data_IF_716959993751
#
_entry.id   IF_716959993751
#
_cell.length_a   1.000
_cell.length_b   1.000
_cell.length_c   1.000
_cell.angle_alpha   90.00
_cell.angle_beta   90.00
_cell.angle_gamma   90.00
#
_symmetry.space_group_name_H-M   'P 1'
#
loop_
_entity.id
_entity.type
_entity.pdbx_description
1 polymer ?
#
# COMPACT_ATOMS: atom_id res chain seq x y z
N UNK A 1 50.21 59.24 10.70
CA UNK A 1 49.04 59.59 10.52
C UNK A 1 48.69 58.32 10.82
N UNK A 2 47.92 57.36 11.76
CA UNK A 2 47.00 56.33 11.87
C UNK A 2 45.82 56.32 11.79
N UNK A 3 45.41 55.57 10.49
CA UNK A 3 44.11 55.77 10.66
C UNK A 3 43.19 54.63 11.38
N UNK A 4 42.01 54.85 12.27
CA UNK A 4 41.60 54.02 13.21
C UNK A 4 41.12 52.78 12.49
N UNK A 5 40.98 51.96 13.28
CA UNK A 5 40.54 50.43 13.52
C UNK A 5 38.73 50.18 13.16
N UNK A 6 38.24 51.17 12.91
CA UNK A 6 36.76 51.10 13.22
C UNK A 6 36.18 50.98 11.86
N UNK A 7 36.99 51.07 10.67
CA UNK A 7 36.65 51.26 9.19
C UNK A 7 36.72 50.18 8.72
N UNK A 8 37.34 49.05 9.08
CA UNK A 8 37.13 47.50 8.00
C UNK A 8 36.20 46.58 8.01
N UNK A 9 35.15 47.13 9.32
CA UNK A 9 34.01 46.52 9.50
C UNK A 9 32.97 46.92 8.44
N UNK A 10 32.91 47.91 8.28
CA UNK A 10 31.95 48.38 7.34
C UNK A 10 31.88 48.31 6.03
N UNK A 11 33.41 48.14 5.58
CA UNK A 11 33.17 47.86 3.62
C UNK A 11 33.29 46.16 3.88
N UNK A 12 33.21 45.77 4.63
CA UNK A 12 33.42 44.18 4.20
C UNK A 12 31.23 44.01 4.65
N UNK A 13 30.80 44.66 5.79
CA UNK A 13 29.62 44.20 5.40
C UNK A 13 28.65 45.16 4.17
N UNK A 14 29.32 45.92 4.02
CA UNK A 14 28.38 46.82 2.20
C UNK A 14 28.71 46.03 0.91
N UNK A 15 30.09 45.07 1.27
CA UNK A 15 30.47 43.96 0.08
C UNK A 15 29.50 42.84 -0.14
N UNK A 16 28.99 42.42 1.06
CA UNK A 16 28.53 41.25 1.36
C UNK A 16 26.77 41.55 1.08
N UNK A 17 26.57 42.52 1.23
CA UNK A 17 25.08 42.90 0.96
C UNK A 17 24.61 43.06 -0.22
N UNK A 18 25.88 43.85 -1.09
CA UNK A 18 25.19 43.90 -2.59
C UNK A 18 25.49 42.26 -3.17
N UNK A 19 26.22 41.43 -2.72
CA UNK A 19 26.68 40.13 -3.73
C UNK A 19 25.08 39.39 -3.60
N UNK A 20 25.04 39.98 -1.77
CA UNK A 20 23.63 38.94 -1.56
C UNK A 20 22.27 39.44 -2.48
N UNK A 21 22.04 40.75 -2.61
CA UNK A 21 21.21 41.52 -3.65
C UNK A 21 21.22 41.43 -4.78
N UNK A 22 22.45 40.99 -5.46
CA UNK A 22 23.06 40.56 -6.78
C UNK A 22 22.47 39.11 -7.31
N UNK A 23 22.71 38.47 -6.19
CA UNK A 23 22.24 36.87 -6.51
C UNK A 23 20.47 36.72 -6.01
N UNK A 24 20.02 37.20 -5.43
CA UNK A 24 18.70 37.29 -5.44
C UNK A 24 17.71 38.02 -6.00
N UNK A 25 18.32 38.89 -7.35
CA UNK A 25 17.73 39.22 -8.01
C UNK A 25 18.15 38.47 -9.55
N UNK A 26 19.07 37.80 -9.75
CA UNK A 26 19.16 36.72 -10.49
C UNK A 26 18.32 35.23 -10.53
N UNK A 27 18.09 34.89 -9.21
CA UNK A 27 17.32 33.25 -9.04
C UNK A 27 15.96 34.00 -9.08
N UNK A 28 14.95 34.59 -10.04
CA UNK A 28 13.87 35.15 -9.78
C UNK A 28 13.05 33.24 -9.44
N UNK A 29 13.07 32.82 -8.26
CA UNK A 29 12.17 32.01 -7.92
C UNK A 29 10.65 32.64 -7.99
N UNK A 30 9.81 32.38 -9.69
CA UNK A 30 8.55 32.36 -9.77
C UNK A 30 8.25 31.00 -8.87
N UNK A 31 8.09 31.45 -7.67
CA UNK A 31 6.99 30.98 -6.77
C UNK A 31 6.07 30.93 -7.80
N UNK A 32 5.26 30.23 -8.46
CA UNK A 32 4.15 30.05 -9.24
C UNK A 32 3.26 29.57 -7.80
N UNK A 33 2.58 30.62 -6.67
CA UNK A 33 1.41 30.71 -6.33
C UNK A 33 0.54 29.73 -7.04
N UNK A 34 0.28 28.60 -6.60
CA UNK A 34 -1.17 28.16 -7.43
C UNK A 34 -1.91 28.96 -6.64
N UNK A 35 -3.04 29.81 -7.43
CA UNK A 35 -3.72 30.25 -6.75
C UNK A 35 -5.21 29.31 -6.57
N UNK A 36 -5.31 29.21 -4.86
CA UNK A 36 -6.06 28.63 -4.39
C UNK A 36 -7.54 29.33 -4.27
N UNK A 37 -8.08 29.02 -5.72
CA UNK A 37 -9.58 29.74 -6.23
C UNK A 37 -10.31 28.18 -5.87
N UNK A 38 -10.23 28.44 -4.26
CA UNK A 38 -11.55 27.31 -3.63
C UNK A 38 -12.78 27.40 -4.07
N UNK A 39 -12.95 27.28 -5.01
CA UNK A 39 -14.19 26.85 -5.43
C UNK A 39 -14.92 25.53 -4.76
N UNK A 40 -15.86 25.40 -4.71
CA UNK A 40 -16.42 24.62 -3.41
C UNK A 40 -16.50 22.88 -4.36
N UNK A 41 -15.83 22.19 -3.84
CA UNK A 41 -15.33 21.06 -4.22
C UNK A 41 -16.58 19.89 -4.49
N UNK A 42 -16.81 19.64 -5.62
CA UNK A 42 -17.98 18.92 -6.24
C UNK A 42 -17.83 17.54 -6.07
N UNK A 43 -16.85 17.19 -5.90
CA UNK A 43 -16.68 15.64 -6.27
C UNK A 43 -17.30 14.63 -4.88
N UNK A 44 -18.03 13.40 -5.31
CA UNK A 44 -18.70 12.93 -4.57
C UNK A 44 -17.79 11.54 -4.61
N UNK A 45 -17.92 11.31 -2.92
CA UNK A 45 -17.25 9.98 -2.16
C UNK A 45 -18.31 9.12 -1.74
N UNK A 46 -17.68 7.97 -1.97
CA UNK A 46 -18.63 6.93 -0.91
C UNK A 46 -17.59 6.44 -0.02
N UNK A 47 -18.02 6.65 1.23
CA UNK A 47 -17.32 5.90 2.60
C UNK A 47 -17.87 4.67 2.55
N UNK A 48 -17.07 3.68 2.54
CA UNK A 48 -17.50 2.00 3.10
C UNK A 48 -16.95 1.77 4.50
N UNK A 49 -18.09 1.71 5.37
CA UNK A 49 -17.70 1.34 6.44
C UNK A 49 -18.01 -0.33 6.62
N UNK A 50 -16.99 -0.81 6.50
CA UNK A 50 -16.82 -2.27 6.66
C UNK A 50 -16.60 -2.61 7.97
N UNK A 51 -16.12 -1.62 9.23
CA UNK A 51 -15.83 -2.56 10.51
C UNK A 51 -14.35 -1.86 11.19
N UNK A 52 -14.27 -2.07 11.97
CA UNK A 52 -12.78 -2.23 12.40
C UNK A 52 -12.19 -1.01 13.88
N UNK A 53 -11.09 -1.10 14.59
CA UNK A 53 -11.87 -0.33 15.53
C UNK A 53 -11.85 0.84 15.67
N UNK A 54 -12.45 1.91 14.51
CA UNK A 54 -12.58 3.22 14.29
C UNK A 54 -13.67 3.19 14.52
N UNK A 55 -14.76 2.32 14.81
CA UNK A 55 -16.53 2.36 15.32
C UNK A 55 -16.58 1.11 16.09
N UNK A 56 -15.25 0.76 16.86
CA UNK A 56 -15.69 -0.28 18.43
C UNK A 56 -15.83 0.68 19.29
N UNK A 57 -16.56 0.40 20.10
CA UNK A 57 -16.84 0.82 21.60
C UNK A 57 -16.41 -0.56 23.31
N UNK A 58 -16.20 0.12 24.05
CA UNK A 58 -15.65 -0.17 25.24
C UNK A 58 -16.94 -1.23 25.87
N UNK A 59 -17.00 -2.55 25.62
CA UNK A 59 -17.94 -3.42 26.47
C UNK A 59 -17.20 -4.24 27.18
N UNK A 60 -18.09 -5.17 28.48
CA UNK A 60 -17.90 -5.68 29.09
C UNK A 60 -16.85 -7.03 28.94
N UNK A 61 -16.99 -7.59 27.49
CA UNK A 61 -16.39 -8.43 27.11
C UNK A 61 -14.91 -8.01 26.21
N UNK A 62 -14.60 -6.65 26.17
CA UNK A 62 -13.73 -6.03 25.59
C UNK A 62 -14.39 -5.08 24.31
N UNK A 63 -13.50 -4.62 23.39
CA UNK A 63 -13.93 -4.26 22.45
C UNK A 63 -14.46 -4.69 21.14
N UNK A 64 -15.84 -3.75 21.18
CA UNK A 64 -16.76 -4.63 20.01
C UNK A 64 -17.20 -3.42 18.87
N UNK A 65 -17.68 -4.08 17.48
CA UNK A 65 -18.26 -3.09 16.60
C UNK A 65 -19.09 -2.67 17.23
N UNK A 66 -19.99 -1.63 17.19
CA UNK A 66 -20.99 -0.63 17.56
C UNK A 66 -21.75 -0.25 15.95
N UNK A 67 -22.34 -1.08 15.34
CA UNK A 67 -23.22 -0.63 14.12
C UNK A 67 -23.05 1.51 14.06
N UNK A 68 -22.78 2.21 13.46
CA UNK A 68 -23.20 3.46 13.09
C UNK A 68 -22.41 3.95 13.98
N UNK A 69 -21.06 3.82 15.14
CA UNK A 69 -20.84 4.16 16.21
C UNK A 69 -19.23 5.24 15.18
N UNK A 70 -18.65 4.46 13.91
CA UNK A 70 -17.71 5.05 13.48
C UNK A 70 -17.87 6.78 13.04
N UNK A 71 -19.53 6.32 12.01
CA UNK A 71 -19.90 7.22 11.41
C UNK A 71 -20.16 8.54 12.12
N UNK A 72 -21.07 8.18 13.46
CA UNK A 72 -21.46 9.43 14.65
C UNK A 72 -20.36 10.08 15.05
N UNK A 73 -19.13 9.49 15.21
CA UNK A 73 -18.33 10.11 15.57
C UNK A 73 -17.81 11.57 14.43
N UNK A 74 -17.46 10.84 13.32
CA UNK A 74 -17.07 11.48 12.17
C UNK A 74 -18.28 12.71 11.41
N UNK A 75 -19.53 12.45 11.89
CA UNK A 75 -20.44 13.50 11.80
C UNK A 75 -20.39 14.09 12.49
N UNK A 76 -20.00 14.08 14.19
CA UNK A 76 -20.22 14.87 15.02
C UNK A 76 -18.99 16.05 14.86
N UNK A 77 -17.78 15.00 15.17
CA UNK A 77 -15.98 16.12 14.43
C UNK A 77 -16.52 17.17 13.38
N UNK A 78 -16.73 16.59 12.64
CA UNK A 78 -16.95 17.92 10.98
C UNK A 78 -17.88 19.06 11.71
N UNK A 79 -19.15 18.34 12.46
CA UNK A 79 -19.94 19.73 12.57
C UNK A 79 -19.48 20.52 13.58
N UNK A 80 -18.13 20.04 14.10
CA UNK A 80 -17.31 21.55 15.31
C UNK A 80 -16.47 22.28 13.82
N UNK A 81 -16.88 22.52 12.75
CA UNK A 81 -16.15 22.84 11.76
C UNK A 81 -16.68 23.19 10.56
N UNK A 82 -17.89 23.59 10.38
CA UNK A 82 -18.83 23.48 9.19
C UNK A 82 -18.50 24.19 8.27
N UNK A 83 -17.89 25.16 7.92
CA UNK A 83 -17.19 26.34 6.39
C UNK A 83 -15.88 24.72 6.18
N UNK A 84 -15.28 23.50 6.84
CA UNK A 84 -14.45 22.52 6.34
C UNK A 84 -15.44 21.41 5.45
N UNK A 85 -16.95 21.15 6.21
CA UNK A 85 -17.51 20.54 5.66
C UNK A 85 -17.55 20.45 3.66
N UNK A 86 -17.85 21.63 3.10
CA UNK A 86 -17.74 22.37 2.35
C UNK A 86 -16.27 22.41 1.34
N UNK A 87 -15.33 21.84 1.96
CA UNK A 87 -14.16 21.92 1.51
C UNK A 87 -13.52 20.25 1.17
N UNK A 88 -14.14 19.30 2.06
CA UNK A 88 -13.97 18.31 1.70
C UNK A 88 -14.64 17.53 0.55
N UNK A 89 -16.08 18.56 0.38
CA UNK A 89 -16.62 17.65 -1.13
C UNK A 89 -17.62 17.03 -0.31
N UNK A 90 -18.83 16.06 -1.03
CA UNK A 90 -19.81 15.56 -0.93
C UNK A 90 -19.27 14.19 -0.22
N UNK A 91 -19.66 13.76 0.71
CA UNK A 91 -19.76 12.09 1.14
C UNK A 91 -20.79 11.74 0.88
N UNK A 92 -21.18 10.43 1.01
CA UNK A 92 -22.23 9.18 1.26
C UNK A 92 -21.81 8.18 2.09
N UNK A 93 -22.09 7.51 2.96
CA UNK A 93 -21.22 6.57 3.96
C UNK A 93 -22.93 5.09 4.27
N UNK A 94 -21.95 4.12 3.34
CA UNK A 94 -22.48 2.52 2.99
C UNK A 94 -21.63 2.29 4.31
N UNK A 95 -22.97 1.58 5.20
CA UNK A 95 -22.21 0.59 6.07
C UNK A 95 -22.66 -0.48 6.09
N UNK A 96 -21.17 -1.63 6.34
CA UNK A 96 -21.70 -3.09 6.26
C UNK A 96 -22.60 -3.52 7.71
N UNK A 97 -23.82 -4.56 7.20
CA UNK A 97 -24.37 -5.18 8.29
C UNK A 97 -23.92 -6.92 8.04
N UNK A 98 -23.27 -7.57 8.83
CA UNK A 98 -23.14 -6.90 10.44
C UNK A 98 -21.47 -6.29 9.62
N UNK A 99 -20.93 -5.34 10.79
CA UNK A 99 -19.53 -5.15 10.41
C UNK A 99 -18.79 -6.33 10.72
N UNK A 100 -17.64 -6.07 10.17
CA UNK A 100 -16.27 -6.74 9.88
C UNK A 100 -15.43 -7.05 10.52
N UNK A 101 -15.10 -7.62 11.20
CA UNK A 101 -13.67 -8.08 12.11
C UNK A 101 -12.55 -8.54 10.98
N UNK A 102 -11.64 -7.41 11.01
CA UNK A 102 -10.30 -7.35 10.07
C UNK A 102 -9.60 -8.98 10.37
N UNK A 103 -9.49 -9.14 11.58
CA UNK A 103 -8.97 -10.76 11.76
C UNK A 103 -9.56 -12.08 11.40
N UNK A 104 -11.18 -11.56 10.95
CA UNK A 104 -11.74 -12.73 10.49
C UNK A 104 -11.90 -12.85 9.19
N UNK A 105 -11.61 -11.73 8.64
CA UNK A 105 -11.91 -11.82 6.96
C UNK A 105 -11.38 -12.57 5.86
N UNK A 106 -11.64 -13.09 4.80
CA UNK A 106 -11.53 -13.73 3.88
C UNK A 106 -11.76 -12.79 2.05
N UNK A 107 -10.89 -13.68 0.92
CA UNK A 107 -11.59 -13.63 -0.17
C UNK A 107 -13.07 -12.72 -0.35
N UNK A 108 -13.86 -13.50 0.13
CA UNK A 108 -15.31 -13.20 0.19
C UNK A 108 -15.04 -11.81 0.51
N UNK A 109 -15.09 -11.40 1.77
CA UNK A 109 -15.21 -9.76 2.36
C UNK A 109 -14.28 -9.22 1.38
N UNK A 110 -13.00 -9.52 0.55
CA UNK A 110 -12.77 -8.67 -0.65
C UNK A 110 -13.60 -8.56 -1.62
N UNK A 111 -14.15 -9.38 -1.94
CA UNK A 111 -15.53 -9.44 -2.85
C UNK A 111 -16.20 -8.79 -2.39
N UNK A 112 -16.69 -9.09 -1.66
CA UNK A 112 -18.08 -7.53 -1.27
C UNK A 112 -17.78 -6.39 -1.37
N UNK A 113 -16.38 -5.84 -0.96
CA UNK A 113 -16.15 -4.50 -1.17
C UNK A 113 -15.70 -4.11 -2.80
N UNK A 114 -15.46 -5.28 -3.83
CA UNK A 114 -14.85 -5.14 -5.04
C UNK A 114 -16.35 -4.59 -5.46
N UNK A 115 -17.67 -5.71 -5.28
CA UNK A 115 -18.38 -5.66 -5.79
C UNK A 115 -19.13 -3.97 -5.16
N UNK A 116 -18.88 -3.72 -4.11
CA UNK A 116 -19.71 -2.54 -3.21
C UNK A 116 -19.20 -1.24 -4.22
N UNK A 117 -17.69 -1.14 -4.71
CA UNK A 117 -16.67 -0.24 -5.45
C UNK A 117 -17.62 -0.10 -6.61
N UNK A 118 -17.57 -1.74 -7.17
CA UNK A 118 -18.25 -1.83 -8.81
C UNK A 118 -19.79 -1.06 -9.10
N UNK A 119 -20.44 -1.78 -8.35
CA UNK A 119 -22.20 -1.29 -8.19
C UNK A 119 -22.15 0.05 -8.33
N UNK A 120 -21.25 1.20 -7.72
CA UNK A 120 -21.23 2.77 -7.00
C UNK A 120 -20.43 3.17 -8.47
N UNK A 121 -19.58 2.67 -9.03
CA UNK A 121 -18.51 3.37 -9.70
C UNK A 121 -18.66 4.43 -10.41
N UNK A 122 -20.22 4.53 -11.08
CA UNK A 122 -20.40 5.52 -11.95
C UNK A 122 -20.96 6.82 -11.08
N UNK A 123 -21.01 6.64 -9.95
CA UNK A 123 -21.90 7.28 -9.17
C UNK A 123 -20.75 8.67 -8.09
N UNK A 124 -20.06 8.22 -8.20
CA UNK A 124 -18.53 8.48 -6.86
C UNK A 124 -17.48 8.89 -7.50
N UNK A 125 -16.87 9.87 -7.33
CA UNK A 125 -15.55 10.31 -7.93
C UNK A 125 -14.38 9.30 -7.35
N UNK A 126 -14.75 9.13 -5.26
CA UNK A 126 -13.39 8.46 -5.05
C UNK A 126 -14.42 7.88 -4.18
N UNK A 127 -13.28 6.56 -3.69
CA UNK A 127 -13.78 5.23 -2.54
C UNK A 127 -13.15 5.27 -1.19
N UNK A 128 -13.48 5.73 -0.21
CA UNK A 128 -12.53 5.61 1.10
C UNK A 128 -13.45 4.30 2.22
N UNK A 129 -12.29 3.26 2.17
CA UNK A 129 -12.83 2.21 3.28
C UNK A 129 -12.32 2.21 4.19
N UNK A 130 -13.10 2.42 5.44
CA UNK A 130 -12.30 2.38 6.74
C UNK A 130 -12.71 0.74 7.43
N UNK A 131 -11.49 0.50 7.44
CA UNK A 131 -11.05 -1.22 7.98
C UNK A 131 -10.71 -1.20 9.25
N UNK A 132 -10.66 -2.71 9.46
CA UNK A 132 -9.61 -2.62 10.72
C UNK A 132 -7.96 -2.78 10.14
N UNK A 133 -7.53 -2.76 11.68
CA UNK A 133 -6.06 -2.47 10.83
C UNK A 133 -5.36 -3.61 10.68
N UNK A 134 -5.64 -4.87 11.28
CA UNK A 134 -4.80 -6.18 11.24
C UNK A 134 -4.54 -6.93 9.60
N UNK A 135 -5.74 -6.79 9.14
CA UNK A 135 -5.44 -6.95 7.85
C UNK A 135 -5.66 -6.20 6.85
N UNK A 136 -5.50 -4.99 7.10
CA UNK A 136 -5.92 -3.70 6.54
C UNK A 136 -5.19 -3.86 4.85
N UNK A 137 -3.66 -3.94 4.98
CA UNK A 137 -2.44 -4.18 3.96
C UNK A 137 -2.84 -5.37 2.95
N UNK A 138 -3.67 -6.46 2.92
CA UNK A 138 -3.81 -7.36 2.36
C UNK A 138 -5.29 -7.39 1.94
N UNK A 139 -6.03 -6.17 2.66
CA UNK A 139 -7.31 -5.91 1.97
C UNK A 139 -6.84 -4.48 0.44
N UNK A 140 -5.79 -3.69 0.93
CA UNK A 140 -5.25 -2.77 0.23
C UNK A 140 -4.26 -3.47 -0.80
N UNK A 141 -3.74 -4.66 -0.45
CA UNK A 141 -3.39 -5.46 -2.13
C UNK A 141 -4.04 -6.07 -2.64
N UNK A 142 -5.34 -6.57 -2.35
CA UNK A 142 -6.11 -7.38 -3.06
C UNK A 142 -7.08 -6.29 -4.00
N UNK A 143 -7.52 -5.40 -3.01
CA UNK A 143 -8.23 -4.41 -3.94
C UNK A 143 -7.51 -3.92 -5.62
N UNK A 144 -5.84 -3.74 -5.08
CA UNK A 144 -4.68 -3.33 -6.17
C UNK A 144 -5.23 -3.79 -7.34
N UNK A 145 -5.25 -5.32 -7.00
CA UNK A 145 -5.38 -6.42 -8.18
C UNK A 145 -6.61 -6.36 -8.87
N UNK A 146 -7.64 -6.80 -7.86
CA UNK A 146 -9.10 -6.62 -8.38
C UNK A 146 -9.45 -5.32 -9.12
N UNK A 147 -9.24 -4.30 -8.57
CA UNK A 147 -9.94 -3.36 -9.44
C UNK A 147 -9.23 -2.68 -10.83
N UNK A 148 -9.23 -3.86 -12.09
CA UNK A 148 -8.98 -3.46 -13.37
C UNK A 148 -9.21 -2.14 -14.04
N UNK A 149 -8.52 -1.87 -14.68
CA UNK A 149 -8.98 -0.04 -15.27
C UNK A 149 -10.04 0.84 -14.36
N UNK A 150 -8.86 0.78 -13.21
CA UNK A 150 -9.25 1.97 -12.23
C UNK A 150 -9.08 3.34 -12.39
N UNK A 151 -9.82 3.87 -12.83
CA UNK A 151 -9.46 5.75 -12.86
C UNK A 151 -9.96 6.57 -11.71
N UNK A 152 -10.11 5.96 -10.45
CA UNK A 152 -10.75 6.89 -9.57
C UNK A 152 -9.55 6.56 -8.33
N UNK A 153 -9.73 7.33 -6.95
CA UNK A 153 -8.73 7.08 -5.70
C UNK A 153 -9.56 6.00 -5.39
N UNK A 154 -9.09 4.95 -4.42
CA UNK A 154 -9.57 4.02 -3.45
C UNK A 154 -8.68 4.26 -2.38
N UNK A 155 -9.26 5.20 -1.18
CA UNK A 155 -8.11 4.63 -0.18
C UNK A 155 -8.72 3.91 0.82
N UNK A 156 -7.63 2.86 1.44
CA UNK A 156 -8.48 2.14 2.51
C UNK A 156 -7.79 3.10 3.98
N UNK A 157 -8.17 3.19 4.77
CA UNK A 157 -7.83 3.83 6.12
C UNK A 157 -8.31 2.95 7.48
N UNK A 158 -8.01 3.55 8.80
CA UNK A 158 -8.57 2.98 9.78
C UNK A 158 -7.95 3.83 11.14
N UNK A 159 -8.25 3.05 12.62
CA UNK A 159 -7.75 3.42 13.56
C UNK A 159 -6.83 2.56 14.20
N UNK A 160 -5.94 3.05 14.78
CA UNK A 160 -5.59 1.64 15.99
C UNK A 160 -6.32 2.32 17.44
N UNK A 161 -7.03 3.69 18.05
CA UNK A 161 -7.84 3.71 18.90
C UNK A 161 -8.97 3.80 18.52
N UNK A 162 -10.00 3.49 19.12
CA UNK A 162 -11.44 3.30 19.15
C UNK A 162 -11.75 5.39 18.22
N UNK A 163 -12.71 6.03 17.96
CA UNK A 163 -13.28 6.98 17.47
C UNK A 163 -13.93 7.98 19.12
N UNK A 164 -13.92 6.61 19.96
CA UNK A 164 -15.16 6.93 21.16
C UNK A 164 -13.51 7.19 22.20
N UNK A 165 -12.93 7.48 22.32
CA UNK A 165 -11.76 7.38 22.90
C UNK A 165 -11.23 8.67 22.69
N UNK A 166 -11.15 10.00 24.30
CA UNK A 166 -10.56 11.27 24.03
C UNK A 166 -9.36 11.25 22.80
N UNK A 167 -8.76 10.37 23.03
CA UNK A 167 -7.02 10.79 22.29
C UNK A 167 -7.06 9.35 21.27
N UNK A 168 -7.74 9.70 19.96
CA UNK A 168 -7.31 8.56 19.26
C UNK A 168 -6.81 9.08 17.51
N UNK A 169 -6.38 8.35 17.06
CA UNK A 169 -5.31 8.33 15.83
C UNK A 169 -6.70 8.40 14.48
N UNK A 170 -7.71 7.72 14.79
CA UNK A 170 -9.27 7.71 13.52
C UNK A 170 -9.55 8.85 13.04
N UNK A 171 -9.71 10.01 13.84
CA UNK A 171 -10.03 11.42 13.22
C UNK A 171 -9.01 11.80 12.27
N UNK A 172 -7.65 11.79 12.55
CA UNK A 172 -6.38 12.44 11.68
C UNK A 172 -6.37 11.45 10.16
N UNK A 173 -6.66 10.32 10.46
CA UNK A 173 -6.48 9.39 9.50
C UNK A 173 -7.47 9.68 8.41
N UNK A 174 -9.29 9.76 9.10
CA UNK A 174 -10.14 10.10 8.28
C UNK A 174 -10.12 11.31 7.46
N UNK A 175 -9.97 12.29 8.21
CA UNK A 175 -9.22 13.74 7.54
C UNK A 175 -8.42 13.72 6.55
N UNK A 176 -7.28 13.16 6.63
CA UNK A 176 -6.62 12.81 5.41
C UNK A 176 -6.51 11.99 3.98
N UNK A 177 -7.42 11.03 4.50
CA UNK A 177 -8.34 10.29 3.42
C UNK A 177 -9.40 10.65 2.52
N UNK A 178 -10.30 11.52 3.61
CA UNK A 178 -11.10 12.39 2.92
C UNK A 178 -10.72 13.39 2.44
N UNK A 179 -9.72 14.33 2.45
CA UNK A 179 -9.11 15.07 1.72
C UNK A 179 -8.27 14.93 0.27
N UNK A 180 -7.51 13.80 0.68
CA UNK A 180 -7.05 13.08 -0.18
C UNK A 180 -8.31 12.31 -1.84
N UNK A 181 -9.22 11.58 -1.30
CA UNK A 181 -10.33 11.36 -2.23
C UNK A 181 -11.03 12.78 -2.86
N UNK A 182 -11.03 13.88 -2.25
CA UNK A 182 -11.21 15.22 -2.88
C UNK A 182 -10.22 16.19 -3.71
N UNK A 183 -9.17 15.54 -3.92
CA UNK A 183 -8.29 16.14 -4.61
C UNK A 183 -8.82 15.78 -6.01
N UNK A 184 -8.72 16.67 -6.70
CA UNK A 184 -8.06 16.37 -8.55
C UNK A 184 -7.18 15.72 -9.33
N UNK A 185 -6.18 15.82 -8.32
CA UNK A 185 -5.14 14.81 -8.89
C UNK A 185 -4.45 13.81 -7.81
N UNK A 186 -5.55 13.78 -6.98
CA UNK A 186 -5.11 11.90 -6.54
C UNK A 186 -4.72 10.90 -7.14
N UNK A 187 -4.22 10.21 -7.49
CA UNK A 187 -3.56 8.68 -7.68
C UNK A 187 -4.64 8.00 -8.21
N UNK A 188 -4.82 7.37 -9.19
CA UNK A 188 -5.67 6.57 -9.54
C UNK A 188 -5.19 5.02 -9.42
N UNK A 189 -5.04 4.86 -7.98
CA UNK A 189 -4.66 3.70 -7.48
C UNK A 189 -5.20 3.22 -6.18
N UNK A 190 -5.11 2.15 -5.41
CA UNK A 190 -5.45 1.79 -4.07
C UNK A 190 -4.33 2.13 -2.57
N UNK A 191 -4.42 3.07 -2.20
CA UNK A 191 -3.36 3.41 -1.19
C UNK A 191 -4.29 3.54 -0.15
N UNK A 192 -3.31 3.52 1.11
CA UNK A 192 -3.47 3.11 2.26
C UNK A 192 -2.97 4.23 2.89
N UNK A 193 -3.57 5.45 4.07
CA UNK A 193 -3.33 6.38 4.71
C UNK A 193 -3.23 5.99 6.07
N UNK A 194 -2.36 5.95 6.59
CA UNK A 194 -2.16 6.18 7.96
C UNK A 194 -1.02 6.97 8.54
N UNK A 195 -0.95 7.87 9.79
CA UNK A 195 -0.16 8.44 10.55
C UNK A 195 0.53 9.48 9.07
N UNK A 196 -0.54 9.80 8.66
CA UNK A 196 -0.11 11.15 7.78
C UNK A 196 0.81 10.78 6.38
N UNK A 197 1.17 9.18 6.30
CA UNK A 197 1.44 8.87 5.13
C UNK A 197 0.56 8.34 3.96
N UNK A 198 0.91 8.77 3.07
CA UNK A 198 0.08 8.06 1.74
C UNK A 198 0.83 7.00 1.21
N UNK A 199 0.82 5.68 1.17
CA UNK A 199 1.53 4.67 1.14
C UNK A 199 0.47 3.44 -0.37
N UNK A 200 1.19 3.42 -1.51
CA UNK A 200 0.65 2.18 -2.34
C UNK A 200 0.16 1.16 -1.50
N UNK A 201 -0.81 1.13 -1.82
CA UNK A 201 -1.86 -0.37 -1.12
C UNK A 201 -0.85 -1.62 -1.13
N UNK A 202 -0.01 -2.16 -2.25
CA UNK A 202 0.40 -3.36 -2.55
C UNK A 202 1.55 -3.18 -2.42
N UNK A 203 2.13 -2.13 -1.70
CA UNK A 203 3.64 -1.83 -1.17
C UNK A 203 3.51 -1.83 0.58
N UNK A 204 2.03 -1.99 1.34
CA UNK A 204 2.01 -1.25 2.90
C UNK A 204 2.45 -2.55 3.63
N UNK A 205 2.64 -2.37 4.46
CA UNK A 205 2.56 -3.72 5.55
C UNK A 205 2.35 -2.87 6.95
N UNK A 206 1.82 -3.47 8.11
CA UNK A 206 1.65 -3.16 9.79
C UNK A 206 2.85 -3.56 10.38
N UNK A 207 3.92 -2.83 10.30
CA UNK A 207 5.15 -3.22 11.04
C UNK A 207 5.10 -3.32 12.43
N UNK A 208 4.21 -2.54 13.23
CA UNK A 208 3.46 -2.48 14.86
C UNK A 208 2.31 -2.74 14.82
N UNK A 209 2.03 -3.64 16.11
CA UNK A 209 0.77 -3.95 16.72
C UNK A 209 0.33 -2.72 17.73
N UNK A 210 1.20 -1.87 17.82
CA UNK A 210 0.65 -1.20 19.19
C UNK A 210 1.09 0.71 18.75
N UNK A 211 2.01 1.18 17.84
CA UNK A 211 2.15 2.15 17.71
C UNK A 211 0.91 3.21 16.65
N UNK A 212 0.76 4.28 17.15
CA UNK A 212 0.07 5.03 15.93
C UNK A 212 0.63 5.13 14.35
N UNK A 213 2.06 4.99 14.34
CA UNK A 213 2.64 4.52 13.41
C UNK A 213 3.16 2.99 13.05
N UNK A 214 1.53 2.85 12.78
CA UNK A 214 1.73 1.28 12.62
C UNK A 214 1.78 0.57 11.30
N UNK A 215 1.60 1.79 10.27
CA UNK A 215 2.12 1.00 8.69
C UNK A 215 3.29 1.94 7.93
N UNK A 216 3.82 0.74 7.09
CA UNK A 216 4.92 1.51 6.17
C UNK A 216 5.28 0.74 5.01
N UNK A 217 5.82 1.30 3.98
CA UNK A 217 6.02 0.56 3.19
C UNK A 217 7.26 0.29 2.67
N UNK A 218 8.53 -1.26 3.55
CA UNK A 218 9.38 -0.88 3.33
C UNK A 218 10.50 -0.98 2.16
N UNK A 219 9.73 -1.61 1.34
CA UNK A 219 10.62 -1.48 -0.30
C UNK A 219 10.31 -0.41 -1.11
N UNK A 220 9.58 0.12 -0.93
CA UNK A 220 8.79 1.19 -1.64
C UNK A 220 8.48 3.02 -0.76
N UNK A 221 8.74 3.97 -1.18
CA UNK A 221 8.49 4.82 -0.74
C UNK A 221 6.95 5.49 -0.19
N UNK A 222 6.41 6.07 0.35
CA UNK A 222 5.23 6.84 0.80
C UNK A 222 5.24 7.40 -0.76
N UNK A 223 3.84 7.36 -1.21
CA UNK A 223 3.44 8.25 -2.46
C UNK A 223 3.54 9.68 -2.14
N UNK A 224 2.98 10.32 -0.54
CA UNK A 224 2.54 11.08 -0.62
C UNK A 224 3.01 11.11 0.98
N UNK A 225 2.62 12.63 1.51
CA UNK A 225 2.62 12.90 3.27
C UNK A 225 1.56 13.91 3.42
N UNK A 226 1.36 14.01 4.48
CA UNK A 226 0.38 15.33 4.99
C UNK A 226 1.37 15.91 6.06
N UNK A 227 1.95 17.23 5.32
CA UNK A 227 2.77 18.18 6.27
C UNK A 227 1.68 18.88 6.91
N UNK A 228 2.14 20.41 6.50
CA UNK A 228 1.53 21.41 7.15
C UNK A 228 0.42 21.78 5.75
N UNK A 229 1.31 21.57 4.54
CA UNK A 229 0.46 21.29 3.29
C UNK A 229 0.44 19.54 2.98
N UNK A 230 -0.36 19.15 2.23
CA UNK A 230 0.12 18.13 1.50
C UNK A 230 1.13 18.02 0.46
N UNK A 231 1.94 17.05 0.49
CA UNK A 231 2.99 16.71 -0.38
C UNK A 231 3.13 15.44 -1.06
N UNK A 232 3.17 15.58 -2.42
CA UNK A 232 3.39 13.94 -2.58
C UNK A 232 5.36 13.98 -2.89
N UNK A 233 5.24 12.38 -2.59
CA UNK A 233 6.89 12.31 -2.92
C UNK A 233 7.00 11.93 -4.48
N UNK A 234 7.16 13.11 -5.17
CA UNK A 234 7.26 12.96 -6.77
C UNK A 234 8.01 13.96 -6.98
N UNK A 235 9.16 13.52 -7.46
CA UNK A 235 10.38 14.24 -8.69
C UNK A 235 9.32 14.64 -9.90
N UNK A 236 9.46 15.76 -9.78
CA UNK A 236 9.21 16.61 -11.18
C UNK A 236 10.37 16.50 -12.20
N UNK A 237 9.85 16.15 -13.46
CA UNK A 237 10.42 15.99 -14.63
C UNK A 237 11.04 17.79 -14.88
N UNK A 238 11.87 17.68 -15.02
CA UNK A 238 12.63 18.87 -15.42
C UNK A 238 12.39 19.59 -16.77
N UNK A 239 12.14 18.79 -17.71
CA UNK A 239 11.73 18.71 -19.18
C UNK A 239 10.31 19.24 -19.36
N UNK A 240 9.54 18.03 -18.91
CA UNK A 240 7.90 18.39 -19.23
C UNK A 240 7.34 19.02 -18.77
N UNK A 241 7.87 19.80 -17.03
CA UNK A 241 7.27 20.57 -16.27
C UNK A 241 5.75 20.02 -16.05
N UNK A 242 5.01 18.82 -15.78
CA UNK A 242 3.97 18.36 -15.85
C UNK A 242 4.78 17.25 -14.46
N UNK A 243 3.74 17.35 -13.38
CA UNK A 243 3.40 16.31 -11.88
C UNK A 243 3.89 15.11 -13.03
N UNK A 244 4.86 14.61 -13.02
CA UNK A 244 5.03 12.85 -13.65
C UNK A 244 5.88 12.50 -12.42
N UNK A 245 4.69 11.41 -12.02
CA UNK A 245 5.36 10.85 -10.83
C UNK A 245 6.41 9.90 -11.51
N UNK A 246 7.70 9.35 -10.65
CA UNK A 246 8.24 8.27 -11.41
C UNK A 246 7.99 7.28 -11.08
N UNK A 247 6.95 7.18 -10.47
CA UNK A 247 6.18 6.01 -9.76
C UNK A 247 4.71 5.73 -10.50
N UNK A 248 3.74 6.94 -11.27
CA UNK A 248 2.36 6.91 -11.48
C UNK A 248 2.67 6.40 -13.13
N UNK A 249 2.97 4.87 -13.24
CA UNK A 249 2.91 3.98 -14.14
C UNK A 249 1.31 4.36 -14.67
N UNK A 250 1.24 4.38 -16.01
CA UNK A 250 0.41 3.78 -16.76
C UNK A 250 0.22 2.01 -16.77
N UNK A 251 0.20 1.55 -16.16
CA UNK A 251 0.15 0.21 -15.85
C UNK A 251 -0.56 -0.70 -16.38
N UNK A 252 -0.39 -1.45 -17.78
CA UNK A 252 -0.99 -1.99 -19.02
C UNK A 252 -2.61 -2.52 -18.94
N UNK A 253 -2.30 -2.96 -17.64
CA UNK A 253 -3.77 -3.93 -16.71
C UNK A 253 -4.34 -2.27 -16.25
N UNK A 254 -3.83 -1.49 -15.71
CA UNK A 254 -4.72 -0.60 -15.62
C UNK A 254 -5.50 0.32 -16.43
N UNK A 255 -5.05 -0.01 -18.23
CA UNK A 255 -5.39 0.73 -19.41
C UNK A 255 -6.48 0.00 -20.11
N UNK A 256 -7.61 0.63 -19.61
CA UNK A 256 -8.87 0.00 -20.39
C UNK A 256 -10.07 0.47 -19.77
N UNK A 257 -10.97 -0.26 -19.99
CA UNK A 257 -12.76 -0.51 -19.68
C UNK A 257 -12.64 -0.79 -18.08
N UNK A 258 -13.30 -0.13 -16.87
CA UNK A 258 -13.38 -0.33 -15.68
C UNK A 258 -14.06 -2.08 -15.34
N UNK A 259 -13.29 -2.68 -15.26
CA UNK A 259 -13.70 -4.60 -15.36
C UNK A 259 -13.13 -4.95 -13.99
N UNK A 260 -13.60 -5.09 -12.61
CA UNK A 260 -13.40 -5.80 -11.44
C UNK A 260 -13.42 -7.16 -11.81
N UNK A 261 -12.56 -7.52 -11.20
CA UNK A 261 -12.30 -9.28 -11.15
C UNK A 261 -12.13 -9.93 -10.06
N UNK A 262 -13.85 -10.70 -9.70
CA UNK A 262 -13.56 -11.38 -8.00
C UNK A 262 -12.61 -12.66 -8.11
N UNK A 263 -12.36 -12.59 -6.58
CA UNK A 263 -11.51 -13.83 -6.30
C UNK A 263 -12.74 -14.97 -6.11
N UNK A 264 -11.39 -16.31 -6.44
CA UNK A 264 -12.14 -17.42 -6.18
C UNK A 264 -12.25 -17.28 -5.07
N UNK A 265 -13.57 -18.24 -4.38
CA UNK A 265 -13.78 -18.78 -2.71
C UNK A 265 -13.04 -20.30 -2.54
N UNK A 266 -12.58 -20.52 -1.97
CA UNK A 266 -11.83 -21.96 -1.38
C UNK A 266 -10.62 -22.38 -2.19
N UNK A 267 -10.18 -21.06 -2.54
CA UNK A 267 -8.71 -21.27 -2.77
C UNK A 267 -7.72 -21.64 -1.42
N UNK A 268 -6.76 -22.60 -1.94
CA UNK A 268 -5.74 -22.64 -0.76
C UNK A 268 -4.29 -22.83 -1.15
N UNK A 269 -3.73 -21.28 -0.65
CA UNK A 269 -2.66 -20.74 -0.98
C UNK A 269 -1.87 -21.11 0.44
N UNK A 270 -0.70 -21.71 0.33
CA UNK A 270 0.13 -21.92 1.68
C UNK A 270 0.82 -21.06 1.81
N UNK A 271 1.06 -20.24 2.97
CA UNK A 271 2.53 -19.64 3.23
C UNK A 271 3.23 -20.38 4.70
N UNK A 272 4.29 -20.45 3.99
CA UNK A 272 5.58 -21.51 4.48
C UNK A 272 6.40 -20.22 4.77
N UNK A 273 7.03 -19.91 6.50
CA UNK A 273 7.86 -19.25 7.18
C UNK A 273 9.71 -20.70 7.20
N UNK A 274 10.27 -20.44 6.41
CA UNK A 274 11.26 -20.94 6.51
C UNK A 274 12.07 -21.21 8.33
N UNK A 275 12.04 -21.98 8.80
CA UNK A 275 13.06 -22.51 9.74
C UNK A 275 14.20 -23.13 9.86
N UNK A 276 15.38 -23.03 10.94
CA UNK A 276 16.51 -23.57 10.62
C UNK A 276 16.21 -25.04 10.70
N UNK A 277 16.15 -26.23 9.82
CA UNK A 277 16.07 -27.49 10.15
C UNK A 277 14.46 -27.92 10.13
N UNK A 278 13.37 -27.18 9.31
CA UNK A 278 11.86 -27.42 9.17
C UNK A 278 12.14 -28.67 8.15
N UNK A 279 10.81 -29.41 8.85
CA UNK A 279 10.36 -30.55 7.97
C UNK A 279 9.55 -30.33 6.94
N UNK A 280 10.02 -30.52 5.77
CA UNK A 280 8.75 -30.54 4.59
C UNK A 280 7.81 -31.95 4.03
N UNK A 281 7.40 -32.93 5.29
CA UNK A 281 7.47 -34.55 4.58
C UNK A 281 5.59 -34.01 4.76
N UNK A 282 5.18 -32.97 6.00
CA UNK A 282 3.44 -33.13 5.81
C UNK A 282 3.56 -32.13 4.79
N UNK A 283 4.11 -30.86 4.04
CA UNK A 283 3.42 -29.95 3.19
C UNK A 283 3.76 -30.98 1.92
N UNK A 284 4.42 -32.58 1.80
CA UNK A 284 4.48 -33.07 0.49
C UNK A 284 3.58 -33.97 0.62
N UNK A 285 3.31 -34.55 2.31
CA UNK A 285 1.90 -35.07 1.40
C UNK A 285 0.55 -35.19 1.47
N UNK A 286 0.71 -33.23 1.51
CA UNK A 286 -0.95 -32.30 1.69
C UNK A 286 -0.89 -32.29 -0.31
N UNK A 287 0.16 -32.83 -0.44
CA UNK A 287 0.20 -32.44 -2.19
C UNK A 287 -0.33 -33.85 -2.85
N UNK A 288 0.51 -35.17 -2.24
CA UNK A 288 0.53 -36.28 -3.17
C UNK A 288 -0.93 -37.15 -2.65
N UNK A 289 -1.47 -36.72 -1.06
CA UNK A 289 -2.84 -37.10 -1.00
C UNK A 289 -3.88 -36.37 -1.38
N UNK A 290 -3.77 -35.44 -2.79
CA UNK A 290 -4.73 -35.05 -3.80
C UNK A 290 -5.33 -33.89 -3.05
N UNK A 291 -5.08 -33.07 -1.78
CA UNK A 291 -5.63 -32.13 -1.11
C UNK A 291 -5.62 -30.90 -1.97
N UNK A 292 -6.75 -30.02 -2.55
CA UNK A 292 -6.61 -29.07 -3.38
C UNK A 292 -5.66 -27.85 -2.56
N UNK A 293 -4.64 -28.00 -3.02
CA UNK A 293 -3.25 -27.00 -3.10
C UNK A 293 -3.61 -25.78 -4.26
N UNK A 294 -3.54 -24.67 -3.99
CA UNK A 294 -3.16 -23.59 -5.37
C UNK A 294 -2.46 -23.10 -5.39
N UNK A 295 -1.25 -23.38 -4.52
CA UNK A 295 0.38 -22.72 -4.63
C UNK A 295 0.70 -22.81 -2.92
N UNK A 296 2.16 -22.34 -3.70
CA UNK A 296 2.89 -22.06 -1.83
C UNK A 296 3.25 -20.91 -1.88
N UNK A 297 3.50 -20.34 -1.20
CA UNK A 297 4.28 -18.77 -0.74
C UNK A 297 5.45 -19.17 0.43
N UNK A 298 6.75 -19.22 -0.12
CA UNK A 298 7.91 -19.15 0.57
C UNK A 298 8.19 -18.21 1.36
N UNK A 299 8.70 -17.76 2.66
CA UNK A 299 9.52 -17.00 3.07
C UNK A 299 10.45 -17.61 3.31
N UNK A 300 11.90 -17.33 2.75
CA UNK A 300 12.89 -17.61 2.63
C UNK A 300 13.98 -16.50 3.27
N UNK A 301 15.26 -17.24 3.32
CA UNK A 301 15.89 -16.82 3.93
C UNK A 301 16.95 -15.45 3.35
N UNK A 302 16.84 -14.48 3.70
CA UNK A 302 17.96 -13.30 3.35
C UNK A 302 17.25 -12.33 1.70
N UNK A 303 17.91 -12.97 0.79
CA UNK A 303 17.57 -12.91 -0.54
C UNK A 303 16.90 -13.59 -1.63
N UNK A 304 16.14 -14.55 -0.58
CA UNK A 304 15.64 -15.75 -1.60
C UNK A 304 16.57 -17.18 -0.83
N UNK A 305 17.12 -17.33 -0.44
CA UNK A 305 18.00 -18.88 -0.02
C UNK A 305 16.95 -19.74 1.02
N UNK A 306 16.76 -21.41 0.38
CA UNK A 306 16.13 -22.34 1.12
C UNK A 306 17.15 -23.29 1.40
N UNK A 307 17.01 -24.36 1.84
CA UNK A 307 17.71 -25.32 2.29
C UNK A 307 17.85 -26.42 1.69
N UNK A 308 19.04 -26.13 0.52
CA UNK A 308 19.32 -26.81 -1.06
C UNK A 308 19.55 -29.02 -0.26
N UNK A 309 20.12 -28.34 1.06
CA UNK A 309 21.15 -29.60 1.26
C UNK A 309 19.85 -30.20 2.21
N UNK A 310 18.66 -29.85 2.26
CA UNK A 310 17.63 -30.78 3.36
C UNK A 310 16.96 -31.65 2.20
N UNK A 311 16.74 -32.81 2.48
CA UNK A 311 15.90 -33.68 1.37
C UNK A 311 14.71 -33.77 1.56
N UNK A 312 13.83 -33.65 2.69
CA UNK A 312 12.52 -33.19 2.22
C UNK A 312 12.30 -31.93 1.65
N UNK A 313 13.00 -30.90 1.90
CA UNK A 313 12.61 -29.92 1.27
C UNK A 313 12.64 -29.74 -0.27
N UNK A 314 14.14 -31.07 -0.65
CA UNK A 314 14.11 -31.11 -1.98
C UNK A 314 12.81 -31.74 -2.65
N UNK A 315 12.80 -33.25 -1.77
CA UNK A 315 11.42 -33.69 -2.19
C UNK A 315 10.12 -33.03 -2.32
N UNK A 316 9.88 -32.12 -1.50
CA UNK A 316 8.78 -31.02 -1.63
C UNK A 316 8.68 -30.62 -2.64
N UNK A 317 9.97 -29.75 -3.28
CA UNK A 317 9.59 -29.08 -4.22
C UNK A 317 9.67 -29.85 -5.53
N UNK A 318 10.56 -31.22 -5.41
CA UNK A 318 10.22 -32.14 -7.14
C UNK A 318 8.68 -32.55 -6.96
N UNK A 319 7.65 -32.72 -5.65
CA UNK A 319 6.49 -33.34 -5.57
C UNK A 319 5.50 -32.13 -6.20
N UNK A 320 6.14 -30.59 -5.79
CA UNK A 320 5.26 -29.63 -6.14
C UNK A 320 5.38 -29.49 -7.69
N UNK A 321 6.69 -29.60 -8.33
CA UNK A 321 6.76 -29.15 -9.72
C UNK A 321 6.47 -30.73 -10.29
N UNK A 322 6.03 -31.74 -10.14
CA UNK A 322 5.43 -33.30 -10.77
C UNK A 322 4.25 -32.81 -10.83
N UNK A 323 3.31 -32.44 -10.05
CA UNK A 323 2.10 -32.01 -9.61
C UNK A 323 1.99 -30.57 -10.32
N UNK A 324 2.90 -30.00 -11.24
CA UNK A 324 2.74 -28.59 -11.21
C UNK A 324 2.01 -27.38 -10.33
N UNK A 325 2.17 -27.50 -9.08
CA UNK A 325 1.89 -26.71 -8.50
C UNK A 325 2.65 -25.67 -7.97
N UNK A 326 2.21 -24.68 -8.43
CA UNK A 326 3.12 -22.85 -8.24
C UNK A 326 3.57 -22.99 -6.58
N UNK A 327 4.62 -22.40 -6.88
CA UNK A 327 5.64 -22.11 -5.29
C UNK A 327 6.73 -20.93 -5.52
N UNK A 328 5.76 -19.90 -4.95
CA UNK A 328 6.76 -18.82 -5.04
C UNK A 328 7.53 -18.36 -3.98
N UNK A 329 8.52 -17.69 -4.04
CA UNK A 329 9.50 -17.20 -2.91
C UNK A 329 9.60 -15.93 -2.77
N UNK A 330 9.67 -15.42 -1.75
CA UNK A 330 9.75 -14.28 -0.91
C UNK A 330 10.70 -13.80 0.22
N UNK A 331 10.97 -13.16 0.46
CA UNK A 331 11.94 -13.17 1.51
C UNK A 331 11.19 -13.29 3.14
N UNK A 332 11.53 -13.36 3.87
CA UNK A 332 11.83 -13.15 5.61
C UNK A 332 11.62 -11.73 5.85
N UNK A 333 13.10 -11.71 5.96
CA UNK A 333 13.31 -9.87 6.02
C UNK A 333 12.11 -9.09 5.33
N UNK A 334 11.65 -8.05 6.05
CA UNK A 334 10.58 -6.93 5.62
C UNK A 334 11.43 -5.81 4.74
N UNK A 335 12.45 -5.78 4.44
CA UNK A 335 13.07 -5.22 3.47
C UNK A 335 14.54 -6.16 2.54
N UNK A 336 14.55 -5.54 1.15
CA UNK A 336 15.23 -6.17 0.04
C UNK A 336 14.44 -6.85 -0.97
N UNK A 337 15.55 -7.71 -1.36
CA UNK A 337 14.94 -8.36 -2.88
C UNK A 337 14.99 -9.63 -2.95
N UNK A 338 14.19 -10.55 -3.50
CA UNK A 338 14.71 -12.13 -3.78
C UNK A 338 15.69 -12.28 -5.25
N UNK A 339 17.31 -12.29 -5.09
CA UNK A 339 17.68 -12.81 -6.13
C UNK A 339 17.75 -14.16 -6.35
N UNK A 340 17.58 -14.90 -7.01
CA UNK A 340 17.50 -16.34 -7.47
C UNK A 340 18.16 -16.38 -8.98
N UNK A 341 20.18 -15.99 -8.76
CA UNK A 341 20.94 -16.24 -9.95
C UNK A 341 22.08 -16.27 -9.33
N UNK A 342 22.29 -15.65 -8.19
CA UNK A 342 23.70 -15.41 -8.29
C UNK A 342 24.58 -16.35 -6.97
N UNK A 343 23.79 -17.26 -6.30
CA UNK A 343 24.06 -18.05 -5.51
C UNK A 343 23.78 -20.00 -5.56
N UNK A 344 24.69 -20.74 -5.68
CA UNK A 344 24.19 -21.94 -6.01
C UNK A 344 22.94 -22.63 -5.23
N UNK A 345 22.83 -22.32 -4.07
CA UNK A 345 20.77 -22.22 -3.93
C UNK A 345 20.04 -21.60 -4.78
N UNK A 346 20.51 -20.37 -5.06
CA UNK A 346 19.50 -20.07 -6.31
C UNK A 346 19.43 -20.57 -7.21
N UNK A 347 20.81 -21.51 -8.13
CA UNK A 347 20.41 -21.80 -9.03
C UNK A 347 19.83 -23.46 -8.59
N UNK A 348 19.23 -24.04 -7.47
CA UNK A 348 18.23 -25.30 -7.52
C UNK A 348 16.96 -25.12 -7.19
N UNK A 349 16.62 -23.54 -6.58
CA UNK A 349 14.96 -22.88 -7.18
C UNK A 349 14.62 -22.96 -8.13
N UNK A 350 15.43 -22.03 -8.89
CA UNK A 350 15.38 -22.25 -10.21
C UNK A 350 15.41 -23.58 -11.05
N UNK A 351 15.76 -24.19 -11.32
CA UNK A 351 15.81 -25.85 -11.94
C UNK A 351 14.13 -26.44 -11.32
N UNK A 352 13.55 -26.21 -9.49
CA UNK A 352 12.83 -26.72 -9.64
C UNK A 352 11.65 -25.65 -9.93
N UNK A 353 11.34 -24.75 -10.63
CA UNK A 353 10.33 -23.92 -11.35
C UNK A 353 10.61 -22.91 -10.06
N UNK A 354 10.86 -22.72 -8.98
CA UNK A 354 10.47 -21.73 -7.84
C UNK A 354 10.70 -20.30 -8.27
N UNK A 355 9.31 -19.90 -8.32
CA UNK A 355 9.15 -18.81 -8.52
C UNK A 355 9.59 -16.76 -8.16
N UNK A 356 10.80 -16.19 -8.15
CA UNK A 356 10.98 -15.45 -7.23
C UNK A 356 9.93 -14.03 -7.28
N UNK A 357 9.36 -13.94 -6.42
CA UNK A 357 8.94 -13.01 -5.64
C UNK A 357 9.03 -11.00 -5.87
N UNK A 358 10.23 -11.12 -6.15
CA UNK A 358 11.20 -9.61 -6.03
C UNK A 358 11.60 -9.23 -5.02
N UNK A 359 10.57 -8.21 -4.40
CA UNK A 359 10.33 -7.57 -3.22
C UNK A 359 9.07 -6.75 -3.13
N UNK A 360 8.12 -7.91 -3.34
CA UNK A 360 7.04 -7.55 -2.85
C UNK A 360 7.18 -7.96 -0.91
N UNK A 361 6.00 -7.47 -0.51
CA UNK A 361 5.29 -7.90 0.22
C UNK A 361 4.65 -9.23 0.62
N UNK A 362 4.65 -9.66 1.77
CA UNK A 362 3.79 -10.93 2.32
C UNK A 362 2.12 -11.05 1.86
N UNK A 363 1.81 -9.72 2.18
CA UNK A 363 0.35 -9.14 2.04
C UNK A 363 0.36 -9.15 -0.19
N UNK A 364 1.22 -8.43 -0.73
CA UNK A 364 1.27 -8.51 -2.11
C UNK A 364 1.32 -10.08 -2.41
N UNK A 365 2.29 -10.78 -2.25
CA UNK A 365 2.49 -11.99 -2.68
C UNK A 365 1.22 -12.69 -2.82
N UNK A 366 0.99 -12.67 -1.47
CA UNK A 366 -0.21 -14.06 -0.85
C UNK A 366 -1.77 -13.54 -1.96
N UNK A 367 -1.79 -12.15 -1.71
CA UNK A 367 -2.99 -11.87 -2.49
C UNK A 367 -3.17 -12.04 -4.21
N UNK A 368 -2.04 -11.55 -4.37
CA UNK A 368 -1.17 -12.16 -6.07
C UNK A 368 -1.66 -13.20 -6.40
N UNK A 369 -1.45 -14.42 -5.15
CA UNK A 369 -1.38 -15.91 -5.86
C UNK A 369 -2.94 -16.33 -5.68
N UNK A 370 -3.57 -15.44 -4.45
CA UNK A 370 -4.53 -15.95 -4.99
C UNK A 370 -5.61 -15.05 -6.24
N UNK A 371 -5.08 -13.99 -6.47
CA UNK A 371 -5.90 -13.33 -7.28
C UNK A 371 -5.19 -14.15 -9.27
N UNK A 372 -3.96 -14.52 -9.08
CA UNK A 372 -3.68 -15.40 -10.15
C UNK A 372 -4.29 -16.58 -10.48
N UNK A 373 -4.34 -17.30 -9.35
CA UNK A 373 -5.42 -18.58 -9.15
C UNK A 373 -7.14 -18.65 -9.39
N UNK A 374 -7.15 -17.35 -9.25
CA UNK A 374 -8.98 -17.00 -9.79
C UNK A 374 -8.89 -16.83 -11.09
N UNK A 375 -8.01 -16.09 -11.93
CA UNK A 375 -8.02 -15.48 -13.11
C UNK A 375 -7.52 -16.73 -14.31
N UNK A 376 -6.60 -17.44 -13.65
CA UNK A 376 -5.96 -18.91 -14.11
C UNK A 376 -5.84 -19.86 -13.48
N UNK A 377 -7.51 -20.54 -13.47
CA UNK A 377 -7.45 -21.79 -12.15
C UNK A 377 -6.88 -22.85 -13.06
N UNK A 378 -6.87 -22.80 -13.99
CA UNK A 378 -6.02 -24.37 -14.57
C UNK A 378 -4.83 -24.19 -15.54
N UNK A 379 -4.15 -22.75 -15.25
CA UNK A 379 -2.95 -22.34 -15.99
C UNK A 379 -1.81 -22.48 -14.95
N UNK A 380 -1.21 -22.98 -14.15
CA UNK A 380 -0.30 -22.67 -13.29
C UNK A 380 0.94 -22.18 -13.72
N UNK A 381 1.14 -22.18 -15.18
CA UNK A 381 2.69 -22.19 -15.74
C UNK A 381 2.23 -20.39 -16.31
N UNK A 382 0.85 -19.99 -16.45
CA UNK A 382 0.02 -18.48 -16.29
C UNK A 382 0.33 -17.62 -15.28
N UNK A 383 0.02 -18.66 -14.29
CA UNK A 383 0.48 -18.01 -12.79
C UNK A 383 1.74 -18.12 -12.55
N UNK A 384 2.63 -18.80 -12.67
CA UNK A 384 4.12 -18.36 -12.40
C UNK A 384 4.57 -17.24 -13.26
N UNK A 385 4.47 -17.01 -14.45
CA UNK A 385 4.83 -15.91 -15.57
C UNK A 385 4.35 -14.65 -15.24
N UNK A 386 3.07 -14.39 -14.85
CA UNK A 386 2.47 -13.15 -14.43
C UNK A 386 2.74 -13.22 -12.51
N UNK A 387 3.29 -13.86 -12.01
CA UNK A 387 3.62 -13.34 -10.65
C UNK A 387 4.76 -13.09 -10.68
N UNK A 388 5.94 -13.12 -11.81
CA UNK A 388 7.18 -12.18 -11.71
C UNK A 388 6.95 -11.16 -12.50
N UNK A 389 5.65 -10.36 -12.93
CA UNK A 389 5.43 -9.52 -13.79
C UNK A 389 5.24 -8.46 -12.92
N UNK A 390 5.09 -7.33 -13.00
CA UNK A 390 4.27 -5.77 -12.23
C UNK A 390 3.25 -5.68 -12.86
N UNK A 391 1.92 -5.46 -12.17
CA UNK A 391 0.80 -5.60 -12.66
C UNK A 391 -0.14 -4.47 -12.00
N UNK A 392 0.68 -4.25 -10.78
CA UNK A 392 0.10 -2.50 -10.56
C UNK A 392 1.22 -2.03 -9.39
N UNK A 393 2.44 -1.97 -9.49
CA UNK A 393 3.03 -1.71 -8.80
C UNK A 393 3.80 -2.34 -7.68
N UNK A 394 3.37 -3.72 -7.78
CA UNK A 394 3.86 -4.27 -6.48
C UNK A 394 5.32 -4.54 -6.26
N UNK A 395 5.85 -4.58 -7.45
CA UNK A 395 7.48 -5.07 -7.95
C UNK A 395 8.18 -3.80 -8.09
N UNK A 396 9.35 -3.64 -7.89
CA UNK A 396 10.36 -3.02 -9.15
C UNK A 396 11.08 -3.63 -9.48
N UNK A 397 10.68 -2.92 -10.92
CA UNK A 397 11.39 -3.57 -12.10
C UNK A 397 13.00 -3.09 -12.41
N UNK A 398 13.30 -4.23 -13.12
CA UNK A 398 14.98 -3.89 -13.16
C UNK A 398 15.57 -2.86 -13.28
N UNK A 399 16.62 -2.16 -12.82
CA UNK A 399 17.04 -1.17 -13.67
C UNK A 399 16.68 0.58 -12.80
N UNK A 400 15.24 -0.01 -11.60
CA UNK A 400 15.33 1.16 -10.61
C UNK A 400 16.35 1.66 -9.72
N UNK A 401 17.66 2.08 -9.84
CA UNK A 401 18.99 2.18 -9.02
C UNK A 401 18.37 1.88 -7.52
N UNK A 402 18.87 1.05 -6.69
CA UNK A 402 18.88 0.41 -5.34
C UNK A 402 19.01 1.69 -3.95
N UNK A 403 19.07 3.01 -4.56
CA UNK A 403 19.46 4.06 -3.38
C UNK A 403 18.53 5.12 -3.33
N UNK A 404 17.83 5.32 -3.95
CA UNK A 404 16.42 6.23 -3.42
C UNK A 404 15.46 6.06 -2.61
N UNK A 405 15.17 4.84 -2.05
CA UNK A 405 14.30 4.38 -0.98
C UNK A 405 14.35 4.69 0.09
N UNK A 406 15.32 5.78 0.31
CA UNK A 406 15.11 6.71 1.72
C UNK A 406 14.71 8.26 1.53
N UNK A 407 13.88 8.23 1.91
CA UNK A 407 13.60 9.53 2.75
C UNK A 407 14.18 9.28 3.89
N UNK A 408 14.86 9.44 4.76
CA UNK A 408 15.32 8.79 6.10
C UNK A 408 13.77 9.53 7.07
N UNK A 409 13.12 8.92 7.66
CA UNK A 409 11.84 9.75 8.34
C UNK A 409 12.83 10.01 9.20
N UNK A 410 13.23 11.66 9.34
CA UNK A 410 13.96 12.06 10.47
C UNK A 410 12.81 12.54 11.25
N UNK A 411 12.80 11.63 12.36
CA UNK A 411 12.63 11.85 13.87
C UNK A 411 12.39 10.44 14.45
#
# INVERSE_FOLDING_TARGET
MSIPKKYHTYILLGAVLIVGLAVGMLFGNHVVEAASSHSPNDKKILVIYTGGTIGMVNTPDGLKNKPGEGTEQLDKYLSLYPHYRDKIGKYDILSYDPLLDSSNMDPGDWNKMIKTIRDNYSNYDAFLIMHGTDTMAYTASALSFALKGLGKPVVVTGAQEPLAKLRNDGINNLICSLIYCSRSDAMHEVVLIFDNLVFRGNRSKKLSPNKNTAFGSPNFPPVGKFGIDFEYNIFVNQDTRTPTTKYQRLWQYQQGAFEPTLYHKGLNIIVVTLTPGINFDHYTEMVESGNKVNAFVLQTFGIGNGPDGNKSFQHFLHTCNATNIPVYNISQCSQGRVEQGDYATGSFLSKMKVVPGSDMTLEAAFTKACFLASIYPNSPDQQRTMFQRDMVGEITSAGMNDFELFIPLQA
#
